data_IF_737128234481
#
_entry.id   IF_737128234481
#
_cell.length_a   1.000
_cell.length_b   1.000
_cell.length_c   1.000
_cell.angle_alpha   90.00
_cell.angle_beta   90.00
_cell.angle_gamma   90.00
#
_symmetry.space_group_name_H-M   'P 1'
#
loop_
_entity.id
_entity.type
_entity.pdbx_description
1 polymer ?
#
# COMPACT_ATOMS: atom_id res chain seq x y z
N UNK A 1 -10.14 38.14 15.83
CA UNK A 1 -9.06 37.25 15.01
C UNK A 1 -8.48 36.59 15.83
N UNK A 2 -8.54 35.39 15.39
CA UNK A 2 -8.10 33.86 15.87
C UNK A 2 -6.68 33.58 15.28
N UNK A 3 -5.51 33.60 15.26
CA UNK A 3 -4.60 33.42 14.90
C UNK A 3 -4.71 31.62 15.06
N UNK A 4 -4.94 31.17 13.80
CA UNK A 4 -4.99 29.53 13.01
C UNK A 4 -2.97 29.63 13.28
N UNK A 5 -2.76 29.03 14.37
CA UNK A 5 -0.97 28.35 14.09
C UNK A 5 -1.02 26.97 13.01
N UNK A 6 -0.78 27.59 11.88
CA UNK A 6 -0.24 26.51 10.55
C UNK A 6 0.82 26.52 11.23
N UNK A 7 1.19 24.79 11.64
CA UNK A 7 2.28 24.59 11.62
C UNK A 7 3.26 23.69 10.16
N UNK A 8 4.13 24.59 10.11
CA UNK A 8 5.02 24.52 9.05
C UNK A 8 4.75 23.77 7.91
N UNK A 9 4.90 21.98 9.04
CA UNK A 9 4.29 20.94 7.69
C UNK A 9 3.15 20.69 7.87
N UNK A 10 2.17 21.46 7.90
CA UNK A 10 0.70 21.58 7.27
C UNK A 10 1.26 22.68 5.84
N UNK A 11 1.68 23.32 5.49
CA UNK A 11 2.07 24.14 4.47
C UNK A 11 3.27 23.54 2.96
N UNK A 12 4.12 22.77 3.93
CA UNK A 12 4.78 22.07 3.56
C UNK A 12 3.84 20.38 2.74
N UNK A 13 3.11 20.42 3.03
CA UNK A 13 1.99 19.01 2.93
C UNK A 13 1.13 19.59 2.09
N UNK A 14 0.83 20.70 2.40
CA UNK A 14 -0.05 21.69 1.25
C UNK A 14 0.41 22.23 -0.14
N UNK A 15 1.74 22.52 -0.09
CA UNK A 15 2.43 22.58 -1.55
C UNK A 15 2.49 21.45 -2.06
N UNK A 16 2.58 20.28 -1.69
CA UNK A 16 3.14 18.97 -2.01
C UNK A 16 1.77 18.59 -2.58
N UNK A 17 0.90 18.68 -1.71
CA UNK A 17 -0.52 17.90 -2.35
C UNK A 17 -1.19 18.46 -3.71
N UNK A 18 -0.88 19.92 -3.89
CA UNK A 18 -1.30 20.78 -5.06
C UNK A 18 -0.51 20.38 -6.10
N UNK A 19 0.75 20.60 -5.80
CA UNK A 19 1.58 20.01 -6.53
C UNK A 19 1.49 18.71 -7.32
N UNK A 20 1.17 17.84 -6.83
CA UNK A 20 0.63 16.48 -7.10
C UNK A 20 -0.71 16.27 -7.78
N UNK A 21 -1.40 17.24 -7.05
CA UNK A 21 -3.27 17.19 -7.92
C UNK A 21 -2.96 17.82 -8.63
N UNK A 22 -2.39 19.14 -9.31
CA UNK A 22 -2.10 19.73 -10.65
C UNK A 22 -1.05 18.65 -11.89
N UNK A 23 -0.54 18.14 -11.28
CA UNK A 23 -0.10 17.16 -12.55
C UNK A 23 -0.67 15.70 -12.72
N UNK A 24 -1.29 15.44 -11.40
CA UNK A 24 -1.53 14.23 -11.37
C UNK A 24 -3.71 14.17 -11.76
N UNK A 25 -4.40 15.36 -11.46
CA UNK A 25 -5.46 15.30 -11.62
C UNK A 25 -6.30 14.64 -10.35
N UNK A 26 -5.31 14.14 -9.14
CA UNK A 26 -5.38 12.85 -8.37
C UNK A 26 -6.59 12.98 -7.74
N UNK A 27 -6.83 13.89 -7.20
CA UNK A 27 -8.05 13.90 -6.33
C UNK A 27 -9.67 13.63 -6.71
N UNK A 28 -9.84 13.89 -7.64
CA UNK A 28 -11.01 13.07 -8.26
C UNK A 28 -11.40 12.06 -8.66
N UNK A 29 -9.85 11.14 -8.89
CA UNK A 29 -9.90 9.59 -8.94
C UNK A 29 -9.68 8.61 -7.23
N UNK A 30 -8.67 10.02 -6.82
CA UNK A 30 -8.33 9.19 -5.21
C UNK A 30 -9.91 9.01 -4.54
N UNK A 31 -10.79 10.34 -4.58
CA UNK A 31 -12.04 10.66 -3.96
C UNK A 31 -13.06 9.35 -4.58
N UNK A 32 -13.21 9.00 -5.85
CA UNK A 32 -14.06 7.95 -6.76
C UNK A 32 -13.74 6.76 -6.26
N UNK A 33 -12.74 6.02 -5.94
CA UNK A 33 -11.55 5.14 -5.50
C UNK A 33 -11.98 4.55 -4.26
N UNK A 34 -11.83 5.78 -3.06
CA UNK A 34 -12.04 5.82 -1.85
C UNK A 34 -14.02 5.26 -1.54
N UNK A 35 -14.62 6.30 -2.37
CA UNK A 35 -15.83 5.71 -1.78
C UNK A 35 -16.61 4.79 -2.86
N UNK A 36 -15.95 3.63 -2.69
CA UNK A 36 -16.27 2.59 -3.52
C UNK A 36 -16.99 1.60 -2.10
N UNK A 37 -18.03 1.31 -2.17
CA UNK A 37 -18.87 0.83 -1.29
C UNK A 37 -18.40 -0.81 -1.96
N UNK A 38 -18.05 -1.55 -1.18
CA UNK A 38 -17.94 -2.80 -1.20
C UNK A 38 -18.55 -3.93 -0.37
N UNK A 39 -19.26 -4.65 -0.75
CA UNK A 39 -20.64 -5.71 -0.23
C UNK A 39 -20.22 -6.41 0.81
N UNK A 40 -20.65 -6.58 1.88
CA UNK A 40 -20.25 -7.18 2.95
C UNK A 40 -20.61 -8.72 3.33
N UNK A 41 -20.68 -9.00 2.36
CA UNK A 41 -20.62 -10.88 2.04
C UNK A 41 -19.86 -11.92 1.97
N UNK A 42 -19.72 -12.68 3.02
CA UNK A 42 -18.78 -13.77 3.63
C UNK A 42 -18.13 -14.22 2.03
N UNK A 43 -18.65 -14.35 1.57
CA UNK A 43 -17.53 -14.74 0.16
C UNK A 43 -16.65 -13.65 -0.72
N UNK A 44 -17.22 -12.38 -0.22
CA UNK A 44 -16.17 -11.18 -0.55
C UNK A 44 -15.00 -10.83 0.20
N UNK A 45 -14.45 -11.27 1.26
CA UNK A 45 -14.15 -11.40 2.27
C UNK A 45 -12.82 -12.23 2.10
N UNK A 46 -12.89 -13.32 0.81
CA UNK A 46 -11.96 -14.60 0.85
C UNK A 46 -11.22 -14.03 -0.36
N UNK A 47 -11.67 -12.86 -0.92
CA UNK A 47 -10.61 -12.50 -2.21
C UNK A 47 -9.44 -11.01 -1.21
N UNK A 48 -10.09 -10.73 -0.69
CA UNK A 48 -8.75 -9.89 0.88
C UNK A 48 -8.29 -10.78 1.13
N UNK A 49 -8.39 -11.61 1.50
CA UNK A 49 -7.76 -12.91 2.43
C UNK A 49 -6.73 -13.16 1.51
N UNK A 50 -7.34 -13.89 0.44
CA UNK A 50 -5.99 -14.02 -0.89
C UNK A 50 -5.32 -12.42 -1.33
N UNK A 51 -5.45 -11.56 -1.09
CA UNK A 51 -4.66 -11.00 -1.61
C UNK A 51 -3.16 -10.65 -0.54
N UNK A 52 -4.09 -10.60 0.87
CA UNK A 52 -2.84 -10.29 1.93
C UNK A 52 -2.03 -11.59 2.32
N UNK A 53 -2.40 -12.95 1.89
CA UNK A 53 -1.47 -13.60 1.75
C UNK A 53 -0.72 -14.05 0.72
N UNK A 54 -0.53 -13.96 -0.40
CA UNK A 54 -0.17 -13.22 -1.66
C UNK A 54 0.66 -12.32 -1.15
N UNK A 55 0.71 -11.21 -0.80
CA UNK A 55 1.39 -10.58 -0.38
C UNK A 55 2.37 -10.83 0.83
N UNK A 56 2.19 -11.53 1.96
CA UNK A 56 2.98 -12.33 2.72
C UNK A 56 4.05 -12.92 2.27
N UNK A 57 3.55 -14.22 1.58
CA UNK A 57 4.20 -15.24 0.47
C UNK A 57 5.05 -14.28 -0.74
N UNK A 58 5.03 -12.97 -1.05
CA UNK A 58 5.96 -12.46 -1.45
C UNK A 58 6.82 -11.93 -0.77
N UNK A 59 6.57 -11.00 0.26
CA UNK A 59 7.28 -10.75 0.91
C UNK A 59 8.27 -11.63 1.35
N UNK A 60 7.82 -12.55 2.32
CA UNK A 60 8.95 -13.56 3.24
C UNK A 60 9.47 -14.53 1.83
N UNK A 61 9.03 -15.12 0.91
CA UNK A 61 9.57 -15.40 -0.05
C UNK A 61 10.71 -14.97 -0.82
N UNK A 62 10.44 -13.62 -1.33
CA UNK A 62 11.76 -12.60 -1.41
C UNK A 62 12.75 -12.82 -0.47
N UNK A 63 12.84 -12.45 0.94
CA UNK A 63 13.53 -12.76 1.92
C UNK A 63 14.44 -14.10 1.52
N UNK A 64 13.77 -15.31 1.71
CA UNK A 64 14.36 -16.84 1.27
C UNK A 64 14.91 -16.52 0.32
N UNK A 65 14.69 -16.20 -0.55
CA UNK A 65 15.36 -16.48 -1.96
C UNK A 65 16.79 -16.14 -1.90
N UNK A 66 17.10 -15.09 -0.92
CA UNK A 66 18.13 -14.17 -0.96
C UNK A 66 19.40 -15.35 0.09
N UNK A 67 18.93 -16.37 0.54
CA UNK A 67 19.99 -17.16 1.51
C UNK A 67 19.56 -18.94 0.96
N UNK A 68 18.28 -19.17 0.19
CA UNK A 68 18.24 -20.44 -0.64
C UNK A 68 19.51 -20.86 -1.79
N UNK A 69 20.25 -21.81 -0.89
CA UNK A 69 20.96 -22.30 -2.09
C UNK A 69 20.65 -23.46 -3.26
N UNK A 70 19.62 -23.33 -4.16
CA UNK A 70 19.25 -24.48 -5.14
C UNK A 70 19.86 -25.83 -5.43
N UNK A 71 20.36 -26.34 -4.23
CA UNK A 71 21.64 -27.03 -4.77
C UNK A 71 21.20 -28.74 -4.50
N UNK A 72 20.77 -29.77 -5.39
CA UNK A 72 20.53 -31.24 -5.52
C UNK A 72 21.69 -31.91 -5.19
N UNK A 73 22.81 -31.64 -4.61
CA UNK A 73 24.07 -32.76 -3.94
C UNK A 73 23.59 -32.84 -2.64
N UNK A 74 24.22 -34.26 -1.89
CA UNK A 74 23.58 -34.97 -1.32
C UNK A 74 25.22 -34.45 -0.21
N UNK A 75 24.59 -33.74 1.05
CA UNK A 75 24.83 -32.63 2.48
C UNK A 75 24.66 -34.00 3.61
N UNK A 76 25.96 -34.65 4.26
CA UNK A 76 24.98 -35.45 5.48
C UNK A 76 25.44 -34.19 6.28
N UNK A 77 24.92 -34.55 7.10
CA UNK A 77 24.55 -33.35 8.68
C UNK A 77 25.07 -33.93 10.15
#
# INVERSE_FOLDING_TARGET
>A
MSATTDHPIEQVGGVTAKYVDQRLGSNKFLGRNLGKVFPDHWSFMLGEIALYSFIVVLLTGTFLTLFYDPSMVEVVY
#
